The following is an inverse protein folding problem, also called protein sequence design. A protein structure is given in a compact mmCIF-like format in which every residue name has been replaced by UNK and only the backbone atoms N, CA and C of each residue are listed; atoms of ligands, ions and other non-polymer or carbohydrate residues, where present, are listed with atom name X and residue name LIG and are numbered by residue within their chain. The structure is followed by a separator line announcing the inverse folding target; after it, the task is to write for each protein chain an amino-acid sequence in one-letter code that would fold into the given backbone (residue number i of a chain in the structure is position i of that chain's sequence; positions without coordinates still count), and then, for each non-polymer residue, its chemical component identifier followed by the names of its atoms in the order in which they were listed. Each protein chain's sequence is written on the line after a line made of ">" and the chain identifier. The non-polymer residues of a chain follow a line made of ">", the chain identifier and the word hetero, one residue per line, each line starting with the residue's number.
data_IF_916821435245
#
_entry.id   IF_916821435245
#
_cell.length_a   1.000
_cell.length_b   1.000
_cell.length_c   1.000
_cell.angle_alpha   90.00
_cell.angle_beta   90.00
_cell.angle_gamma   90.00
#
_symmetry.space_group_name_H-M   'P 1'
#
loop_
_entity.id
_entity.type
_entity.pdbx_description
1 polymer ?
#
# COMPACT_ATOMS: atom_id res chain seq x y z
N UNK A 1 -72.71 18.38 -25.68
CA UNK A 1 -72.33 18.83 -24.35
C UNK A 1 -70.98 19.46 -24.79
N UNK A 2 -70.79 20.49 -24.75
CA UNK A 2 -69.43 21.49 -24.46
C UNK A 2 -68.61 20.96 -23.23
N UNK A 3 -67.27 20.96 -24.00
CA UNK A 3 -65.75 21.02 -22.67
C UNK A 3 -64.83 21.17 -23.34
N UNK A 4 -64.47 22.19 -23.32
CA UNK A 4 -62.74 22.73 -23.20
C UNK A 4 -61.88 22.27 -22.34
N UNK A 5 -60.76 22.00 -22.10
CA UNK A 5 -59.72 21.96 -20.96
C UNK A 5 -58.80 21.71 -21.14
N UNK A 6 -57.34 22.74 -21.71
CA UNK A 6 -56.27 22.75 -20.96
C UNK A 6 -55.89 23.62 -20.18
N UNK A 7 -54.88 24.00 -19.13
CA UNK A 7 -53.74 23.60 -19.69
C UNK A 7 -52.59 22.92 -18.69
N UNK A 8 -51.72 22.99 -18.63
CA UNK A 8 -50.31 23.12 -17.40
C UNK A 8 -49.40 21.88 -16.99
N UNK A 9 -48.14 22.00 -17.67
CA UNK A 9 -46.78 21.01 -17.61
C UNK A 9 -46.24 21.37 -16.35
N UNK A 10 -45.18 20.64 -16.09
CA UNK A 10 -44.20 19.75 -16.37
C UNK A 10 -43.81 18.48 -15.70
N UNK A 11 -43.45 17.51 -16.05
CA UNK A 11 -42.59 16.50 -15.46
C UNK A 11 -42.05 15.61 -16.21
N UNK A 12 -40.62 16.32 -16.15
CA UNK A 12 -39.35 15.82 -16.33
C UNK A 12 -39.31 14.90 -15.45
N UNK A 13 -39.88 13.69 -15.75
CA UNK A 13 -38.84 12.74 -14.77
C UNK A 13 -37.30 12.07 -15.76
N UNK A 14 -36.45 12.86 -15.25
CA UNK A 14 -35.08 11.97 -15.57
C UNK A 14 -35.31 10.86 -14.79
N UNK A 15 -35.39 9.81 -15.30
CA UNK A 15 -35.02 8.12 -15.07
C UNK A 15 -33.29 8.73 -15.82
N UNK A 16 -32.37 9.04 -15.04
CA UNK A 16 -31.02 8.24 -15.44
C UNK A 16 -30.85 7.27 -14.45
N UNK A 17 -30.94 6.03 -14.91
CA UNK A 17 -30.59 4.80 -15.00
C UNK A 17 -29.86 4.77 -15.80
N UNK A 18 -28.46 4.73 -15.82
CA UNK A 18 -27.38 3.69 -16.47
C UNK A 18 -26.77 3.91 -17.92
N UNK A 19 -26.03 5.06 -17.89
CA UNK A 19 -25.35 5.40 -19.09
C UNK A 19 -24.15 5.64 -18.42
N UNK A 20 -23.60 4.17 -18.55
CA UNK A 20 -22.30 4.06 -18.64
C UNK A 20 -21.25 4.32 -20.63
N UNK A 21 -21.22 5.55 -20.36
CA UNK A 21 -20.31 5.93 -21.73
C UNK A 21 -19.17 5.84 -20.68
N UNK A 22 -18.28 4.57 -21.70
CA UNK A 22 -16.86 4.58 -21.96
C UNK A 22 -16.43 4.11 -23.33
N UNK A 23 -16.34 4.24 -24.44
CA UNK A 23 -15.72 3.91 -25.75
C UNK A 23 -16.14 3.01 -25.87
N UNK A 24 -16.95 2.81 -27.59
CA UNK A 24 -16.93 1.80 -28.66
C UNK A 24 -17.74 0.35 -28.35
N UNK A 25 -18.28 0.40 -29.67
CA UNK A 25 -19.14 -0.30 -30.39
C UNK A 25 -20.30 -1.08 -29.02
N UNK A 26 -21.39 -0.93 -29.51
CA UNK A 26 -22.74 -1.42 -29.94
C UNK A 26 -22.52 -2.91 -30.86
N UNK A 27 -22.29 -4.16 -29.78
CA UNK A 27 -22.99 -5.27 -30.27
C UNK A 27 -24.29 -5.82 -29.39
N UNK A 28 -25.45 -5.45 -29.85
CA UNK A 28 -26.99 -6.28 -29.40
C UNK A 28 -26.44 -7.42 -30.46
N UNK A 29 -26.23 -8.84 -29.50
CA UNK A 29 -26.85 -10.06 -30.09
C UNK A 29 -27.03 -11.34 -29.18
N UNK A 30 -27.60 -11.85 -29.48
CA UNK A 30 -28.41 -12.96 -28.51
C UNK A 30 -27.81 -14.22 -28.11
N UNK A 31 -28.40 -14.97 -27.15
CA UNK A 31 -28.06 -15.61 -27.07
C UNK A 31 -27.10 -16.30 -25.10
N UNK A 32 -27.46 -16.69 -24.56
CA UNK A 32 -27.63 -17.93 -23.76
C UNK A 32 -26.54 -18.39 -23.52
N UNK A 33 -25.93 -18.80 -22.32
CA UNK A 33 -25.04 -19.14 -21.61
C UNK A 33 -23.53 -19.32 -21.70
N UNK A 34 -22.62 -18.82 -20.05
CA UNK A 34 -21.38 -18.99 -20.16
C UNK A 34 -20.66 -17.94 -20.57
N UNK A 35 -21.57 -16.24 -20.45
CA UNK A 35 -20.29 -15.30 -19.43
C UNK A 35 -19.89 -15.60 -18.19
N UNK A 36 -18.66 -16.82 -18.84
CA UNK A 36 -17.78 -16.70 -17.50
C UNK A 36 -17.07 -15.25 -17.20
N UNK A 37 -17.73 -14.30 -16.70
CA UNK A 37 -16.81 -12.89 -16.39
C UNK A 37 -15.15 -13.06 -16.30
N UNK A 38 -15.08 -14.07 -17.09
CA UNK A 38 -13.11 -13.58 -17.30
C UNK A 38 -12.78 -12.37 -16.96
N UNK A 39 -12.37 -11.75 -15.81
CA UNK A 39 -12.35 -10.23 -15.93
C UNK A 39 -11.04 -9.94 -16.35
N UNK A 40 -10.36 -10.13 -17.30
CA UNK A 40 -9.37 -9.61 -18.27
C UNK A 40 -9.16 -8.06 -18.15
N UNK A 41 -8.92 -7.33 -17.04
CA UNK A 41 -9.06 -6.08 -16.54
C UNK A 41 -7.66 -5.79 -16.89
N UNK A 42 -6.64 -5.60 -17.55
CA UNK A 42 -5.54 -4.89 -17.60
C UNK A 42 -5.67 -3.76 -16.40
N UNK A 43 -5.37 -4.88 -15.56
CA UNK A 43 -4.51 -4.07 -14.58
C UNK A 43 -3.07 -4.74 -14.34
N UNK A 44 -2.17 -4.02 -14.71
CA UNK A 44 -0.38 -4.20 -14.53
C UNK A 44 -0.59 -4.56 -13.20
N UNK A 45 -0.37 -6.11 -12.97
CA UNK A 45 0.22 -6.89 -11.72
C UNK A 45 1.77 -6.07 -11.72
N UNK A 46 1.28 -4.57 -10.90
CA UNK A 46 2.17 -4.11 -10.13
C UNK A 46 2.85 -4.90 -9.44
N UNK A 47 3.87 -5.43 -9.22
CA UNK A 47 4.31 -6.98 -8.45
C UNK A 47 4.73 -6.33 -7.22
N UNK A 48 3.58 -7.02 -6.28
CA UNK A 48 2.96 -6.99 -5.10
C UNK A 48 4.36 -7.47 -4.31
N UNK A 49 5.58 -6.66 -3.98
CA UNK A 49 6.42 -7.04 -2.97
C UNK A 49 6.28 -8.71 -2.54
N UNK A 50 6.68 -9.58 -2.26
CA UNK A 50 6.33 -10.55 -1.66
C UNK A 50 6.77 -10.63 0.09
N UNK A 51 6.19 -11.66 1.20
CA UNK A 51 6.82 -11.62 2.27
C UNK A 51 8.42 -11.73 1.97
N UNK A 52 8.62 -12.93 1.45
CA UNK A 52 10.08 -13.21 1.28
C UNK A 52 11.18 -12.10 0.60
N UNK A 53 10.41 -11.13 -0.01
CA UNK A 53 11.33 -9.96 -0.37
C UNK A 53 11.23 -8.71 0.60
N UNK A 54 10.04 -8.67 1.16
CA UNK A 54 9.97 -7.84 2.57
C UNK A 54 11.37 -8.41 3.66
N UNK A 55 11.04 -10.01 3.70
CA UNK A 55 12.33 -10.10 4.93
C UNK A 55 13.99 -9.86 4.33
N UNK A 56 14.24 -9.86 3.38
CA UNK A 56 14.97 -9.60 3.02
C UNK A 56 15.48 -7.74 2.45
N UNK A 57 14.39 -6.98 2.62
CA UNK A 57 14.80 -5.27 2.72
C UNK A 57 15.09 -4.95 4.20
N UNK A 58 14.13 -5.79 5.24
CA UNK A 58 14.17 -5.56 6.40
C UNK A 58 15.79 -6.48 6.68
N UNK A 59 16.23 -7.35 6.07
CA UNK A 59 17.62 -7.68 6.55
C UNK A 59 18.82 -7.14 5.82
N UNK A 60 18.87 -6.01 4.82
CA UNK A 60 19.47 -5.11 4.68
C UNK A 60 19.62 -4.30 5.27
N UNK A 61 18.38 -3.63 5.76
CA UNK A 61 18.93 -2.92 7.04
C UNK A 61 19.12 -3.08 8.03
N UNK A 62 18.85 -4.61 8.68
CA UNK A 62 19.46 -5.20 10.06
C UNK A 62 21.32 -5.42 9.50
N UNK A 63 21.56 -6.09 8.58
CA UNK A 63 23.14 -6.11 8.27
C UNK A 63 23.72 -4.75 8.20
N UNK A 64 23.35 -3.47 7.45
CA UNK A 64 23.70 -2.64 7.32
C UNK A 64 24.05 -1.79 9.08
N UNK A 65 22.64 -1.62 9.49
CA UNK A 65 22.98 -1.38 11.34
C UNK A 65 24.20 -2.38 11.84
N UNK A 66 24.50 -3.46 11.43
CA UNK A 66 25.03 -4.42 11.97
C UNK A 66 26.45 -4.17 11.75
N UNK A 67 26.61 -3.90 10.19
CA UNK A 67 28.01 -3.06 9.72
C UNK A 67 28.98 -1.56 9.89
N UNK A 68 27.55 -1.05 10.55
CA UNK A 68 27.89 0.54 11.20
C UNK A 68 29.10 0.73 11.98
N UNK A 69 29.43 1.72 12.09
CA UNK A 69 30.32 2.09 13.08
C UNK A 69 29.67 2.82 14.45
N UNK A 70 28.30 2.66 14.42
CA UNK A 70 27.07 3.11 15.26
C UNK A 70 27.73 2.67 16.98
N UNK A 71 27.60 3.35 17.65
CA UNK A 71 27.69 3.09 19.16
C UNK A 71 26.80 1.71 19.73
N UNK A 72 27.05 0.99 20.25
CA UNK A 72 26.39 -0.73 20.14
C UNK A 72 25.18 0.12 20.95
N UNK A 73 24.81 0.67 21.99
CA UNK A 73 23.71 0.73 22.40
C UNK A 73 22.65 1.35 21.48
N UNK A 74 23.15 2.43 20.27
CA UNK A 74 21.87 2.40 18.84
C UNK A 74 22.14 1.90 18.47
N UNK A 75 22.64 0.64 18.02
CA UNK A 75 22.71 -1.01 17.10
C UNK A 75 21.71 -1.65 17.89
N UNK A 76 21.78 -1.48 19.24
CA UNK A 76 20.91 -2.44 19.62
C UNK A 76 19.42 -1.90 20.09
N UNK A 77 19.42 -0.80 20.13
CA UNK A 77 18.37 -0.31 20.07
C UNK A 77 17.48 0.19 19.25
N UNK A 78 17.86 -0.02 17.82
CA UNK A 78 17.50 -0.31 16.27
C UNK A 78 17.78 -1.91 16.27
N UNK A 79 17.87 -2.96 16.48
CA UNK A 79 17.77 -3.85 16.18
C UNK A 79 16.51 -4.78 17.29
N UNK A 80 15.85 -3.82 18.42
CA UNK A 80 14.94 -4.34 19.69
C UNK A 80 14.24 -4.42 18.87
N UNK A 81 13.82 -3.26 17.85
CA UNK A 81 12.60 -2.73 16.68
C UNK A 81 12.45 -3.81 15.56
N UNK A 82 13.18 -3.77 15.04
CA UNK A 82 13.80 -4.50 13.47
C UNK A 82 13.37 -6.08 13.51
N UNK A 83 13.93 -6.67 14.73
CA UNK A 83 14.35 -7.98 15.19
C UNK A 83 12.62 -8.16 15.03
N UNK A 84 11.41 -7.85 16.17
CA UNK A 84 9.91 -8.23 16.33
C UNK A 84 9.64 -7.84 14.49
N UNK A 85 9.67 -7.01 14.12
CA UNK A 85 9.09 -6.46 12.78
C UNK A 85 9.59 -7.52 12.06
N UNK A 86 10.55 -7.73 11.58
CA UNK A 86 10.85 -9.50 10.83
C UNK A 86 10.33 -10.57 11.28
N UNK A 87 10.47 -11.07 12.21
CA UNK A 87 9.65 -12.19 13.09
C UNK A 87 8.39 -11.76 12.71
N UNK A 88 7.57 -10.78 12.51
CA UNK A 88 6.20 -11.12 12.69
C UNK A 88 6.04 -10.95 10.54
N UNK A 89 6.70 -10.38 10.19
CA UNK A 89 6.83 -10.29 8.50
C UNK A 89 6.72 -12.29 7.80
N UNK A 90 7.46 -12.89 8.74
CA UNK A 90 7.68 -14.63 8.72
C UNK A 90 6.34 -14.95 8.47
N UNK A 91 5.57 -14.31 9.74
CA UNK A 91 4.29 -15.74 9.81
C UNK A 91 3.50 -15.59 8.78
N UNK A 92 2.83 -16.51 8.73
CA UNK A 92 1.64 -17.13 7.40
C UNK A 92 0.49 -16.06 8.46
N UNK A 93 0.18 -15.27 7.54
CA UNK A 93 -0.86 -13.80 8.16
C UNK A 93 -0.29 -12.89 9.09
N UNK A 94 0.78 -12.67 8.76
CA UNK A 94 1.85 -11.27 9.43
C UNK A 94 0.89 -10.07 9.62
N UNK A 95 0.89 -9.81 11.15
CA UNK A 95 0.29 -8.49 11.44
C UNK A 95 1.08 -7.26 11.28
N UNK A 96 0.53 -6.78 9.67
CA UNK A 96 1.25 -5.36 8.99
C UNK A 96 0.87 -4.46 9.90
N UNK A 97 0.14 -3.87 10.12
CA UNK A 97 -0.20 -2.93 11.90
C UNK A 97 1.29 -2.91 12.66
N UNK A 98 1.47 -4.29 13.44
CA UNK A 98 2.52 -4.80 14.02
C UNK A 98 4.14 -4.94 13.89
N UNK A 99 3.93 -4.78 11.84
CA UNK A 99 5.08 -4.63 11.27
C UNK A 99 5.44 -3.48 11.46
N UNK A 100 4.39 -2.04 11.46
CA UNK A 100 4.49 -1.23 11.12
C UNK A 100 4.35 -0.08 12.22
N UNK A 101 4.05 -0.79 13.32
CA UNK A 101 4.58 -0.02 14.83
C UNK A 101 5.67 0.21 14.63
N UNK A 102 6.67 -1.21 15.24
CA UNK A 102 7.78 -1.86 15.02
C UNK A 102 8.71 -0.79 14.04
N UNK A 103 8.34 -0.90 12.72
CA UNK A 103 9.06 -0.11 12.11
C UNK A 103 9.25 0.88 12.37
N UNK A 104 8.10 2.07 12.85
CA UNK A 104 8.33 3.02 13.34
C UNK A 104 9.03 3.73 14.06
N UNK A 105 8.89 2.68 15.27
CA UNK A 105 10.49 2.60 16.13
C UNK A 105 11.48 2.76 15.33
N UNK A 106 11.79 1.63 14.50
CA UNK A 106 13.11 2.11 13.68
C UNK A 106 13.59 3.09 13.71
N UNK A 107 12.16 3.62 12.42
CA UNK A 107 12.57 4.86 11.33
C UNK A 107 12.49 5.87 13.24
N UNK A 108 12.53 6.14 13.95
CA UNK A 108 12.37 7.43 15.10
C UNK A 108 13.59 7.32 15.64
N UNK A 109 14.72 6.32 15.89
CA UNK A 109 15.55 6.09 16.13
C UNK A 109 16.51 6.56 14.98
N UNK A 110 16.21 5.79 13.70
CA UNK A 110 17.43 6.31 12.60
C UNK A 110 17.06 8.07 12.30
N UNK A 111 16.23 8.58 12.85
CA UNK A 111 16.03 10.09 12.44
C UNK A 111 16.65 10.91 13.59
N UNK A 112 16.80 10.50 14.97
CA UNK A 112 17.92 10.35 15.83
C UNK A 112 19.28 10.66 15.56
N UNK A 113 19.60 9.20 15.27
CA UNK A 113 21.39 9.33 14.44
C UNK A 113 21.92 9.82 13.49
N UNK A 114 20.77 10.18 12.72
CA UNK A 114 20.83 10.66 11.10
C UNK A 114 21.72 12.16 11.62
N UNK A 115 20.96 12.86 12.71
CA UNK A 115 21.64 14.32 13.47
C UNK A 115 22.90 14.42 13.71
N UNK A 116 23.09 12.68 14.48
CA UNK A 116 24.39 13.36 14.97
C UNK A 116 25.87 12.60 14.37
N UNK A 117 25.65 11.80 13.33
CA UNK A 117 27.05 10.82 12.77
C UNK A 117 26.64 10.71 11.17
N UNK A 118 27.62 10.89 9.98
CA UNK A 118 27.51 10.62 9.38
C UNK A 118 27.16 9.58 8.46
N UNK A 119 27.48 8.15 9.47
CA UNK A 119 27.05 7.07 9.16
C UNK A 119 25.83 7.04 9.51
N UNK A 120 25.25 7.59 10.61
CA UNK A 120 23.51 7.85 10.73
C UNK A 120 23.11 8.10 9.50
N UNK A 121 23.88 9.10 8.98
CA UNK A 121 22.82 9.84 7.88
C UNK A 121 22.74 8.83 6.72
N UNK A 122 23.70 7.73 6.16
CA UNK A 122 23.70 6.59 5.75
C UNK A 122 23.00 5.49 5.87
N UNK A 123 22.99 5.21 6.93
CA UNK A 123 22.18 4.21 7.45
C UNK A 123 20.34 5.11 7.82
N UNK A 124 20.25 5.88 7.94
CA UNK A 124 18.95 6.98 7.56
C UNK A 124 18.60 6.59 6.17
N UNK A 125 19.68 6.77 5.02
CA UNK A 125 19.48 6.50 3.67
C UNK A 125 18.63 5.16 3.53
N UNK A 126 19.66 4.48 3.63
CA UNK A 126 18.98 2.75 3.92
C UNK A 126 17.94 2.52 4.38
N UNK A 127 17.42 3.12 5.73
CA UNK A 127 16.43 3.03 6.18
C UNK A 127 15.19 3.45 4.97
N UNK A 128 15.21 4.88 4.47
CA UNK A 128 14.18 4.94 3.70
C UNK A 128 13.93 4.36 2.34
N UNK A 129 14.96 3.98 2.01
CA UNK A 129 14.96 2.84 0.57
C UNK A 129 14.68 1.41 1.05
N UNK A 130 14.71 0.88 2.18
CA UNK A 130 13.88 -0.45 2.50
C UNK A 130 12.74 -0.01 3.13
N UNK A 131 12.13 1.25 3.60
CA UNK A 131 10.93 1.56 4.13
C UNK A 131 10.09 1.41 2.47
N UNK A 132 10.29 2.30 1.91
CA UNK A 132 9.88 2.67 0.38
C UNK A 132 9.49 1.44 -0.42
N UNK A 133 10.35 0.52 -0.55
CA UNK A 133 10.17 -0.56 -0.64
C UNK A 133 9.35 -1.69 -0.48
N UNK A 134 9.10 -1.81 1.04
CA UNK A 134 8.16 -2.22 1.42
C UNK A 134 6.48 -1.79 1.66
N UNK A 135 6.80 -0.80 1.61
CA UNK A 135 5.34 0.01 1.61
C UNK A 135 4.49 -0.42 1.21
N UNK A 136 4.40 -0.59 -0.25
CA UNK A 136 3.37 -1.75 -0.96
C UNK A 136 2.95 -2.91 -0.07
N UNK A 137 3.32 -3.54 0.53
CA UNK A 137 3.09 -4.64 1.21
C UNK A 137 2.82 -4.01 2.89
N UNK A 138 3.11 -3.43 3.63
CA UNK A 138 2.60 -2.82 4.81
C UNK A 138 1.23 -2.17 4.30
N UNK A 139 0.50 -1.74 3.43
CA UNK A 139 -0.33 -1.17 2.70
C UNK A 139 -0.55 0.24 3.51
N UNK A 140 -1.67 0.05 4.32
CA UNK A 140 -2.27 1.14 5.66
C UNK A 140 -0.72 1.74 6.20
N UNK A 141 -0.53 0.32 6.67
CA UNK A 141 0.34 0.92 8.03
C UNK A 141 1.62 1.08 7.33
N UNK A 142 1.84 1.86 6.06
CA UNK A 142 3.36 2.42 5.66
C UNK A 142 3.06 3.50 6.59
N UNK A 143 1.71 4.36 6.30
CA UNK A 143 2.06 5.98 7.13
C UNK A 143 2.52 5.99 8.81
N UNK A 144 2.09 4.74 9.37
CA UNK A 144 3.00 4.74 10.64
C UNK A 144 4.61 5.25 10.24
N UNK A 145 4.95 4.61 9.68
CA UNK A 145 6.70 4.57 9.27
C UNK A 145 6.99 5.76 8.86
N UNK A 146 5.94 6.50 8.37
CA UNK A 146 5.96 8.39 7.40
C UNK A 146 6.21 7.90 6.34
N UNK A 147 5.15 7.32 5.57
CA UNK A 147 5.32 7.21 3.74
C UNK A 147 4.17 7.96 3.57
#
# INVERSE_FOLDING_TARGET
>A
MFGKKNPKEPNQSQSMSGVNVSGGVVQQGQAGRDLQQSTSGNLQARQQITAVEVLRQLEKLEKAVNTSTLALEKKEEILDYLRPARREAAKDGANKDLVGQNLKQVNETLKTVKETTEVGKSLWQTGQEVFTAIAPWLGAAAKLIGL
#
